data_IF_438000829863
#
_entry.id   IF_438000829863
#
_cell.length_a   1.000
_cell.length_b   1.000
_cell.length_c   1.000
_cell.angle_alpha   90.00
_cell.angle_beta   90.00
_cell.angle_gamma   90.00
#
_symmetry.space_group_name_H-M   'P 1'
#
loop_
_entity.id
_entity.type
_entity.pdbx_description
1 polymer ?
#
# COMPACT_ATOMS: atom_id res chain seq x y z
N UNK A 1 -1.31 22.61 3.94
CA UNK A 1 -2.01 21.44 4.24
C UNK A 1 -0.40 20.40 3.90
N UNK A 2 -0.07 19.65 4.80
CA UNK A 2 0.75 18.75 5.03
C UNK A 2 0.88 17.69 3.95
N UNK A 3 1.70 17.48 2.56
CA UNK A 3 1.82 16.68 1.71
C UNK A 3 1.95 15.31 2.37
N UNK A 4 1.38 14.36 1.68
CA UNK A 4 1.34 12.72 2.08
C UNK A 4 2.34 12.28 1.74
N UNK A 5 3.23 11.67 3.17
CA UNK A 5 4.54 11.25 2.73
C UNK A 5 4.38 9.79 3.02
N UNK A 6 5.01 8.85 2.26
CA UNK A 6 4.73 7.29 1.89
C UNK A 6 5.80 7.04 3.39
N UNK A 7 4.99 7.45 4.82
CA UNK A 7 6.08 6.88 5.70
C UNK A 7 6.23 5.33 6.29
N UNK A 8 6.31 4.38 7.22
CA UNK A 8 5.81 3.20 7.42
C UNK A 8 5.39 3.03 7.50
N UNK A 9 3.74 3.44 8.06
CA UNK A 9 2.39 3.40 7.87
C UNK A 9 1.73 3.14 6.58
N UNK A 10 2.20 4.27 5.95
CA UNK A 10 1.51 3.95 4.43
C UNK A 10 2.24 3.49 3.72
N UNK A 11 3.49 2.59 4.02
CA UNK A 11 4.14 1.89 3.29
C UNK A 11 3.67 0.52 3.80
N UNK A 12 3.79 0.40 4.89
CA UNK A 12 2.65 -1.27 5.28
C UNK A 12 1.64 -1.36 4.78
N UNK A 13 0.83 -0.15 4.64
CA UNK A 13 -0.40 -0.04 4.24
C UNK A 13 -1.09 -0.75 2.64
N UNK A 14 -0.06 0.22 2.02
CA UNK A 14 0.21 -0.27 0.40
C UNK A 14 0.60 -1.84 0.44
N UNK A 15 1.73 -2.21 0.88
CA UNK A 15 2.20 -3.73 1.14
C UNK A 15 1.04 -4.52 1.57
N UNK A 16 0.41 -4.41 2.20
CA UNK A 16 -0.84 -5.45 2.95
C UNK A 16 -1.77 -5.66 1.70
N UNK A 17 -2.13 -4.29 0.85
CA UNK A 17 -2.89 -4.54 -0.34
C UNK A 17 -2.35 -4.96 -1.41
N UNK A 18 -1.21 -4.92 -1.86
CA UNK A 18 -0.43 -5.94 -2.74
C UNK A 18 -0.49 -7.54 -2.39
N UNK A 19 -0.35 -7.71 -1.10
CA UNK A 19 -0.25 -8.98 -0.76
C UNK A 19 -1.18 -9.82 -0.33
N UNK A 20 -2.50 -9.02 0.19
CA UNK A 20 -3.54 -9.65 0.27
C UNK A 20 -3.88 -10.75 -0.33
N UNK A 21 -3.65 -11.59 -1.29
CA UNK A 21 -3.95 -12.72 -2.12
C UNK A 21 -2.89 -13.82 -1.47
N UNK A 22 -1.69 -13.25 -0.88
CA UNK A 22 -0.77 -14.37 -0.46
C UNK A 22 -1.46 -15.19 0.40
N UNK A 23 -1.37 -16.34 0.14
CA UNK A 23 -2.22 -17.35 1.02
C UNK A 23 -1.34 -17.92 1.60
N UNK A 24 -0.27 -17.47 1.95
CA UNK A 24 0.95 -17.89 3.16
C UNK A 24 0.46 -17.44 4.64
N UNK A 25 0.05 -17.98 5.58
CA UNK A 25 -0.42 -18.17 6.76
C UNK A 25 0.81 -17.22 7.65
N UNK A 26 2.32 -18.06 7.42
CA UNK A 26 3.32 -17.17 8.38
C UNK A 26 3.25 -15.62 8.01
N UNK A 27 3.57 -15.33 6.71
CA UNK A 27 3.88 -13.93 6.14
C UNK A 27 2.75 -13.42 6.56
N UNK A 28 1.04 -13.59 6.03
CA UNK A 28 0.26 -13.04 7.14
C UNK A 28 0.09 -12.85 8.31
N UNK A 29 0.80 -13.67 9.20
CA UNK A 29 1.11 -13.27 10.78
C UNK A 29 1.83 -12.36 11.14
N UNK A 30 3.18 -11.92 10.56
CA UNK A 30 4.22 -11.25 10.56
C UNK A 30 3.36 -10.20 10.15
N UNK A 31 2.73 -9.83 9.08
CA UNK A 31 2.22 -8.58 8.43
C UNK A 31 1.37 -8.17 9.31
N UNK A 32 1.14 -9.04 10.56
CA UNK A 32 -0.17 -8.34 10.91
C UNK A 32 0.48 -7.86 12.39
N UNK A 33 1.42 -8.48 12.64
CA UNK A 33 2.10 -8.51 13.98
C UNK A 33 2.75 -6.62 13.96
N UNK A 34 3.47 -6.39 12.55
CA UNK A 34 4.43 -5.12 12.27
C UNK A 34 3.20 -4.25 12.14
N UNK A 35 2.20 -4.81 11.48
CA UNK A 35 0.92 -3.64 11.57
C UNK A 35 0.58 -2.87 13.10
N UNK A 36 -0.02 -4.20 13.77
CA UNK A 36 -0.16 -3.97 15.02
C UNK A 36 1.22 -3.04 15.85
N UNK A 37 2.44 -3.39 16.05
CA UNK A 37 3.29 -2.43 16.21
C UNK A 37 3.42 -0.92 16.00
N UNK A 38 2.70 -0.58 14.90
CA UNK A 38 3.06 0.54 14.12
C UNK A 38 1.45 1.29 14.89
N UNK A 39 0.80 0.48 15.28
CA UNK A 39 -0.60 1.22 16.46
C UNK A 39 -1.66 1.00 15.25
N UNK A 40 -1.61 0.08 14.26
CA UNK A 40 -2.50 0.06 13.18
C UNK A 40 -3.63 -0.77 14.43
N UNK A 41 -5.05 -0.55 13.73
CA UNK A 41 -6.44 -1.48 14.18
C UNK A 41 -6.53 -2.79 13.59
N UNK A 42 -7.37 -3.53 13.97
CA UNK A 42 -7.75 -4.44 12.82
C UNK A 42 -8.33 -4.23 11.79
N UNK A 43 -9.35 -3.43 12.09
CA UNK A 43 -10.16 -2.19 10.90
C UNK A 43 -9.19 -1.64 9.92
N UNK A 44 -8.11 -1.09 10.52
CA UNK A 44 -7.13 -0.49 9.01
C UNK A 44 -6.35 -1.62 8.65
N UNK A 45 -5.93 -2.99 8.93
CA UNK A 45 -5.61 -4.08 9.08
C UNK A 45 -6.40 -4.43 7.36
N UNK A 46 -7.73 -4.38 7.83
CA UNK A 46 -8.71 -5.50 7.02
C UNK A 46 -9.04 -4.19 5.85
N UNK A 47 -8.94 -3.27 5.88
CA UNK A 47 -9.17 -1.73 4.73
C UNK A 47 -8.34 -2.16 4.16
N UNK A 48 -6.74 -2.13 4.73
CA UNK A 48 -5.58 -2.27 3.67
C UNK A 48 -5.66 -3.24 2.66
N UNK A 49 -5.80 -4.69 3.38
CA UNK A 49 -6.36 -5.48 2.57
C UNK A 49 -7.03 -5.52 1.15
N UNK A 50 -8.20 -4.69 2.10
CA UNK A 50 -9.59 -4.79 0.70
C UNK A 50 -8.70 -3.55 -0.07
N UNK A 51 -7.52 -3.17 0.01
CA UNK A 51 -7.26 -2.51 -1.24
C UNK A 51 -8.04 -0.74 -0.88
N UNK A 52 -8.05 -0.25 0.35
CA UNK A 52 -8.75 0.89 0.48
C UNK A 52 -8.33 1.30 2.26
N UNK A 53 -8.66 2.34 2.55
CA UNK A 53 -8.50 3.00 4.30
C UNK A 53 -9.30 4.09 4.25
N UNK A 54 -9.53 4.32 5.55
CA UNK A 54 -10.09 5.35 6.17
C UNK A 54 -9.46 6.61 6.07
N UNK A 55 -8.28 6.67 5.74
CA UNK A 55 -7.62 7.85 5.52
C UNK A 55 -7.62 8.28 3.63
N UNK A 56 -8.05 9.20 3.54
CA UNK A 56 -8.73 9.42 1.66
C UNK A 56 -7.38 9.26 0.65
N UNK A 57 -6.66 10.01 1.52
CA UNK A 57 -4.89 10.12 1.22
C UNK A 57 -4.21 8.95 0.79
N UNK A 58 -4.12 8.23 1.79
CA UNK A 58 -3.94 6.55 2.05
C UNK A 58 -4.65 5.99 0.92
N UNK A 59 -5.78 5.88 0.74
CA UNK A 59 -6.79 5.18 0.00
C UNK A 59 -6.64 5.27 -1.43
N UNK A 60 -6.20 6.19 -1.87
CA UNK A 60 -6.01 7.10 -3.54
C UNK A 60 -4.52 6.73 -3.73
N UNK A 61 -3.38 6.57 -2.37
CA UNK A 61 -2.13 5.80 -2.94
C UNK A 61 -2.15 4.20 -2.99
N UNK A 62 -3.28 4.02 -1.93
CA UNK A 62 -2.92 2.09 -2.34
C UNK A 62 -4.00 2.02 -3.69
N UNK A 63 -4.81 2.77 -4.39
CA UNK A 63 -5.27 2.56 -5.21
C UNK A 63 -4.59 2.58 -6.81
N UNK A 64 -3.34 3.38 -6.39
CA UNK A 64 -2.56 3.90 -7.29
C UNK A 64 -1.80 2.36 -7.66
N UNK A 65 -1.35 2.30 -5.96
CA UNK A 65 -0.21 0.90 -6.01
C UNK A 65 -1.04 -0.05 -6.67
N UNK A 66 -1.97 -0.65 -6.61
CA UNK A 66 -3.07 -1.94 -6.96
C UNK A 66 -2.87 -1.73 -8.58
N UNK A 67 -3.64 -0.03 -9.28
CA UNK A 67 -3.94 0.17 -10.44
C UNK A 67 -3.57 1.52 -11.01
N UNK A 68 -2.03 1.47 -11.72
CA UNK A 68 -1.11 2.41 -11.80
C UNK A 68 -1.81 2.94 -13.37
N UNK A 69 -2.77 3.45 -13.66
CA UNK A 69 -3.20 4.17 -14.55
C UNK A 69 -3.45 5.65 -14.39
N UNK A 70 -3.56 6.33 -15.69
CA UNK A 70 -3.68 7.55 -15.65
C UNK A 70 -4.65 8.46 -14.88
N UNK A 71 -5.84 7.49 -14.88
CA UNK A 71 -7.26 7.80 -14.45
C UNK A 71 -6.58 8.21 -12.34
N UNK A 72 -5.79 7.01 -11.85
CA UNK A 72 -5.73 6.74 -10.76
C UNK A 72 -4.74 7.94 -10.17
N UNK A 73 -3.86 8.02 -11.30
CA UNK A 73 -2.55 8.91 -10.99
C UNK A 73 -3.26 10.40 -10.86
N UNK A 74 -4.00 10.50 -12.22
CA UNK A 74 -4.89 12.47 -11.92
C UNK A 74 -5.88 12.16 -10.32
N UNK A 75 -6.03 11.63 -10.08
CA UNK A 75 -6.81 11.38 -8.52
C UNK A 75 -5.95 11.52 -7.37
N UNK A 76 -4.67 10.44 -7.03
CA UNK A 76 -3.94 11.18 -6.42
C UNK A 76 -3.27 12.43 -6.41
N UNK A 77 -3.10 13.22 -7.32
CA UNK A 77 -2.52 14.44 -7.40
C UNK A 77 -3.82 15.25 -7.08
N UNK A 78 -4.73 15.05 -7.87
CA UNK A 78 -5.88 16.20 -7.40
C UNK A 78 -6.11 15.79 -5.31
N UNK A 79 -5.75 14.85 -4.70
CA UNK A 79 -5.22 14.54 -3.71
C UNK A 79 -4.51 14.58 -2.59
N UNK A 80 -3.56 15.15 -3.69
CA UNK A 80 -2.12 16.38 -3.05
C UNK A 80 -0.66 15.58 -2.85
N UNK A 81 -1.23 13.88 -3.36
CA UNK A 81 -0.10 13.16 -3.55
C UNK A 81 0.87 13.68 -4.88
N UNK A 82 2.17 14.10 -4.34
CA UNK A 82 3.30 15.09 -5.34
C UNK A 82 4.21 13.31 -6.93
N UNK A 83 4.18 14.12 -7.34
CA UNK A 83 4.85 13.35 -8.45
C UNK A 83 6.02 12.42 -8.32
N UNK A 84 6.81 12.89 -6.93
CA UNK A 84 8.04 12.45 -5.82
C UNK A 84 7.42 10.89 -5.05
N UNK A 85 5.78 11.20 -4.73
CA UNK A 85 5.46 10.30 -3.77
C UNK A 85 4.96 8.78 -4.55
N UNK A 86 4.24 9.62 -5.65
CA UNK A 86 4.01 8.79 -6.66
C UNK A 86 5.03 7.53 -7.45
N UNK A 87 6.23 8.49 -7.72
CA UNK A 87 7.47 7.56 -8.28
C UNK A 87 7.90 6.70 -7.10
N UNK A 88 7.73 6.41 -5.99
CA UNK A 88 8.52 6.26 -4.70
C UNK A 88 7.12 4.95 -4.10
N UNK A 89 5.86 4.96 -4.38
CA UNK A 89 5.05 4.08 -4.57
C UNK A 89 5.13 2.92 -5.72
N UNK A 90 5.41 3.72 -6.97
CA UNK A 90 5.49 2.79 -8.10
C UNK A 90 7.13 1.54 -7.99
N UNK A 91 7.93 2.33 -7.38
CA UNK A 91 9.32 1.39 -7.08
C UNK A 91 9.23 0.58 -6.23
N UNK A 92 8.13 1.06 -5.10
CA UNK A 92 7.38 -0.09 -4.25
C UNK A 92 6.87 -1.27 -4.88
N UNK A 93 5.83 -1.16 -6.02
CA UNK A 93 5.22 -1.90 -5.98
C UNK A 93 5.95 -2.87 -7.30
N UNK A 94 6.94 -2.35 -7.65
CA UNK A 94 7.97 -3.44 -8.81
C UNK A 94 8.62 -3.94 -8.34
N UNK A 95 9.01 -3.93 -6.55
CA UNK A 95 10.29 -4.44 -5.90
C UNK A 95 9.01 -5.75 -5.12
N UNK A 96 7.61 -5.55 -4.71
CA UNK A 96 6.90 -6.70 -4.45
C UNK A 96 6.45 -7.55 -5.93
N UNK A 97 6.17 -7.28 -6.81
CA UNK A 97 6.18 -7.41 -8.43
C UNK A 97 7.59 -8.72 -8.51
N UNK A 98 8.76 -8.35 -8.57
CA UNK A 98 9.85 -9.06 -8.68
C UNK A 98 10.26 -9.70 -7.70
N UNK A 99 9.78 -10.02 -6.43
CA UNK A 99 9.84 -10.89 -4.95
C UNK A 99 8.81 -11.76 -5.31
N UNK A 100 7.55 -11.31 -6.22
CA UNK A 100 6.51 -12.52 -6.72
C UNK A 100 6.81 -13.17 -7.16
N UNK A 101 7.34 -12.63 -8.68
CA UNK A 101 8.20 -13.77 -9.33
C UNK A 101 9.10 -14.56 -9.07
N UNK A 102 10.13 -14.04 -8.34
CA UNK A 102 10.79 -14.68 -7.43
C UNK A 102 10.50 -16.35 -6.62
N UNK A 103 9.51 -16.02 -6.38
CA UNK A 103 8.65 -17.19 -5.09
C UNK A 103 7.87 -18.18 -6.04
N UNK A 104 7.73 -18.29 -7.51
CA UNK A 104 7.05 -18.89 -8.11
C UNK A 104 7.72 -19.87 -9.12
N UNK A 105 9.13 -19.56 -9.44
CA UNK A 105 10.30 -20.11 -10.11
C UNK A 105 10.93 -21.56 -8.84
#
# INVERSE_FOLDING_TARGET
>A
MAGFKLDVRARLSIELALTAGRGDPIFVQQQEKDAKALGMTGAEIDMARKGSSFDFQLSRAIAVALEPTAKHRERASKAGIDAQTYADIEKLVVSYRDQSLLRSA
#
